data_IF_058591191433
#
_entry.id   IF_058591191433
#
_cell.length_a   1.000
_cell.length_b   1.000
_cell.length_c   1.000
_cell.angle_alpha   90.00
_cell.angle_beta   90.00
_cell.angle_gamma   90.00
#
_symmetry.space_group_name_H-M   'P 1'
#
loop_
_entity.id
_entity.type
_entity.pdbx_description
1 polymer ?
#
# COMPACT_ATOMS: atom_id res chain seq x y z
N UNK A 1 -19.98 -17.45 -39.39
CA UNK A 1 -18.08 -17.22 -40.09
C UNK A 1 -18.08 -15.78 -39.53
N UNK A 2 -16.78 -15.71 -38.64
CA UNK A 2 -15.70 -15.04 -38.74
C UNK A 2 -16.42 -13.20 -38.23
N UNK A 3 -16.27 -12.75 -37.16
CA UNK A 3 -15.99 -11.39 -36.76
C UNK A 3 -16.18 -10.79 -35.31
N UNK A 4 -15.88 -12.05 -34.13
CA UNK A 4 -16.05 -11.63 -32.93
C UNK A 4 -15.31 -12.40 -32.19
N UNK A 5 -13.55 -11.30 -32.63
CA UNK A 5 -12.43 -11.46 -32.25
C UNK A 5 -11.77 -10.23 -31.84
N UNK A 6 -11.21 -9.91 -30.95
CA UNK A 6 -10.20 -8.85 -30.63
C UNK A 6 -11.04 -7.25 -29.66
N UNK A 7 -11.44 -7.57 -28.91
CA UNK A 7 -12.33 -6.69 -28.00
C UNK A 7 -12.35 -6.64 -26.50
N UNK A 8 -10.53 -7.22 -26.04
CA UNK A 8 -11.30 -7.25 -24.61
C UNK A 8 -9.38 -7.57 -24.13
N UNK A 9 -8.41 -6.27 -24.69
CA UNK A 9 -6.97 -6.24 -24.00
C UNK A 9 -7.07 -4.32 -24.20
N UNK A 10 -7.79 -4.12 -23.34
CA UNK A 10 -7.49 -2.49 -22.90
C UNK A 10 -7.76 -2.00 -21.88
N UNK A 11 -7.45 -2.73 -20.78
CA UNK A 11 -7.18 -1.66 -19.36
C UNK A 11 -5.96 -2.12 -18.53
N UNK A 12 -4.76 -2.23 -19.50
CA UNK A 12 -3.41 -1.83 -18.42
C UNK A 12 -3.11 -0.19 -18.04
N UNK A 13 -4.04 0.23 -17.57
CA UNK A 13 -3.41 1.57 -17.08
C UNK A 13 -1.94 1.00 -16.00
N UNK A 14 -1.02 1.65 -16.23
CA UNK A 14 0.16 1.63 -15.66
C UNK A 14 -0.44 2.65 -14.36
N UNK A 15 -0.23 1.55 -13.15
CA UNK A 15 -0.28 2.15 -11.88
C UNK A 15 1.12 3.24 -12.17
N UNK A 16 0.66 4.77 -11.84
CA UNK A 16 2.18 5.37 -12.26
C UNK A 16 2.16 5.48 -10.79
N UNK A 17 3.12 4.50 -9.75
CA UNK A 17 4.27 5.08 -8.98
C UNK A 17 4.51 6.52 -8.91
N UNK A 18 3.84 7.30 -8.50
CA UNK A 18 4.51 8.76 -8.09
C UNK A 18 5.52 8.20 -6.90
N UNK A 19 6.87 7.83 -7.23
CA UNK A 19 7.39 7.65 -5.64
C UNK A 19 8.09 9.56 -6.03
N UNK A 20 7.31 10.49 -5.85
CA UNK A 20 7.53 11.64 -5.84
C UNK A 20 8.93 11.74 -4.81
N UNK A 21 9.71 12.07 -5.30
CA UNK A 21 11.38 12.04 -4.60
C UNK A 21 10.94 12.76 -3.05
N UNK A 22 10.79 12.52 -2.16
CA UNK A 22 10.39 13.63 -0.61
C UNK A 22 12.08 13.67 -0.63
N UNK A 23 12.31 15.00 -0.52
CA UNK A 23 13.51 15.51 -0.50
C UNK A 23 12.87 15.69 1.21
N UNK A 24 14.15 15.30 2.24
CA UNK A 24 13.70 14.97 3.37
C UNK A 24 13.22 16.70 4.11
N UNK A 25 12.13 16.63 4.13
CA UNK A 25 11.58 18.02 4.79
C UNK A 25 11.43 17.22 6.46
N UNK A 26 11.95 17.43 7.28
CA UNK A 26 11.96 16.47 8.83
C UNK A 26 10.77 17.72 9.39
N UNK A 27 10.30 19.27 8.83
CA UNK A 27 8.98 19.21 9.03
C UNK A 27 7.77 18.42 9.61
N UNK A 28 7.76 17.37 8.34
CA UNK A 28 7.03 16.71 8.49
C UNK A 28 6.79 15.51 9.42
N UNK A 29 7.77 15.25 9.91
CA UNK A 29 8.45 14.48 10.88
C UNK A 29 8.08 14.91 12.49
N UNK A 30 8.18 16.02 12.72
CA UNK A 30 7.01 16.78 14.24
C UNK A 30 6.39 17.05 13.98
N UNK A 31 5.54 16.95 12.73
CA UNK A 31 3.94 17.15 12.33
C UNK A 31 3.06 15.61 12.69
N UNK A 32 4.38 14.84 13.13
CA UNK A 32 3.68 13.35 13.06
C UNK A 32 3.20 13.23 14.46
N UNK A 33 1.57 12.42 14.85
CA UNK A 33 0.90 12.11 15.73
C UNK A 33 1.90 11.03 16.78
N UNK A 34 2.16 11.77 17.74
CA UNK A 34 2.23 10.14 18.96
C UNK A 34 1.62 9.01 18.91
N UNK A 35 1.65 7.65 18.99
CA UNK A 35 1.33 6.38 18.85
C UNK A 35 1.05 6.11 17.58
N UNK A 36 1.52 6.86 16.46
CA UNK A 36 1.63 6.02 14.98
C UNK A 36 2.54 5.39 14.82
N UNK A 37 2.28 3.78 14.47
CA UNK A 37 3.35 2.79 14.12
C UNK A 37 4.42 3.49 13.30
N UNK A 38 5.82 3.82 13.00
CA UNK A 38 6.76 4.10 12.64
C UNK A 38 7.81 3.30 12.18
N UNK A 39 8.73 3.40 11.21
CA UNK A 39 10.22 2.23 10.80
C UNK A 39 10.87 3.30 10.54
N UNK A 40 11.77 3.18 11.67
CA UNK A 40 13.20 4.23 11.28
C UNK A 40 14.45 3.44 10.75
N UNK A 41 14.98 3.86 10.01
CA UNK A 41 16.03 3.19 9.50
C UNK A 41 17.28 4.52 9.76
N UNK A 42 17.65 3.76 10.11
CA UNK A 42 19.77 4.35 11.01
C UNK A 42 20.41 4.75 9.63
N UNK A 43 21.53 5.81 10.07
CA UNK A 43 22.66 5.66 9.00
C UNK A 43 23.69 4.34 8.71
N UNK A 44 23.18 3.52 9.82
CA UNK A 44 23.86 2.36 9.60
C UNK A 44 23.20 0.90 8.84
N UNK A 45 22.09 1.41 8.95
CA UNK A 45 20.98 0.45 7.64
C UNK A 45 20.42 0.02 8.76
N UNK A 46 20.41 0.42 10.05
CA UNK A 46 19.10 -1.11 11.04
C UNK A 46 18.09 -0.47 11.02
N UNK A 47 17.13 -1.24 10.70
CA UNK A 47 15.78 -0.84 10.99
C UNK A 47 15.01 -1.02 12.37
N UNK A 48 14.31 0.14 12.91
CA UNK A 48 13.79 -0.07 14.28
C UNK A 48 12.00 0.19 14.24
N UNK A 49 11.43 -0.56 14.68
CA UNK A 49 10.07 -0.73 14.04
C UNK A 49 9.60 -0.57 16.19
N UNK A 50 8.47 0.73 16.31
CA UNK A 50 7.99 1.12 17.13
C UNK A 50 6.79 2.45 16.84
N UNK A 51 5.93 2.71 17.83
CA UNK A 51 5.29 3.87 18.22
C UNK A 51 5.85 5.24 17.85
N UNK A 52 5.63 6.23 17.35
CA UNK A 52 6.49 7.35 17.45
C UNK A 52 6.25 7.75 18.83
N UNK A 53 6.97 8.56 19.38
CA UNK A 53 6.52 9.69 20.68
C UNK A 53 6.90 11.13 20.04
N UNK A 54 7.44 11.54 19.96
CA UNK A 54 8.18 12.88 19.75
C UNK A 54 9.28 13.10 18.59
N UNK A 55 8.99 14.05 17.70
CA UNK A 55 10.44 14.73 16.90
C UNK A 55 10.46 16.25 17.51
N UNK A 56 11.55 16.70 17.49
CA UNK A 56 12.42 17.95 17.74
C UNK A 56 13.42 18.14 16.29
N UNK A 57 14.06 19.16 16.75
CA UNK A 57 14.69 19.52 15.86
C UNK A 57 16.10 18.82 15.76
N UNK A 58 16.50 18.33 16.83
CA UNK A 58 17.63 17.15 17.16
C UNK A 58 17.33 15.59 17.54
N UNK A 59 16.72 15.28 17.70
CA UNK A 59 15.86 14.15 18.47
C UNK A 59 14.57 13.73 18.01
N UNK A 60 14.35 12.02 18.03
CA UNK A 60 13.14 11.60 17.63
C UNK A 60 12.99 10.68 18.26
N UNK A 61 12.25 10.21 19.60
CA UNK A 61 11.79 9.40 20.52
C UNK A 61 10.83 8.27 19.92
N UNK A 62 11.00 7.36 19.71
CA UNK A 62 9.89 6.34 19.86
C UNK A 62 10.03 5.13 21.02
N UNK A 63 8.86 4.45 20.76
CA UNK A 63 8.65 3.49 21.52
C UNK A 63 8.72 1.95 20.59
N UNK A 64 9.67 1.10 21.10
CA UNK A 64 9.88 0.02 20.52
C UNK A 64 9.25 -1.31 21.24
N UNK A 65 9.76 -2.30 20.98
CA UNK A 65 8.92 -3.99 21.46
C UNK A 65 9.75 -3.78 22.84
N UNK A 66 11.30 -2.92 22.54
CA UNK A 66 12.27 -3.06 23.56
C UNK A 66 12.56 -2.19 24.78
N UNK A 67 11.59 -1.35 24.69
CA UNK A 67 11.34 0.12 25.05
C UNK A 67 11.77 1.20 24.44
N UNK A 68 11.57 2.35 25.45
CA UNK A 68 11.78 3.50 24.96
C UNK A 68 13.15 3.91 23.97
N UNK A 69 13.42 4.52 22.79
CA UNK A 69 14.42 4.43 22.06
C UNK A 69 14.45 6.39 21.23
N UNK A 70 15.51 6.64 21.67
CA UNK A 70 15.56 8.13 21.58
C UNK A 70 16.69 8.03 20.27
N UNK A 71 16.48 9.07 19.30
CA UNK A 71 17.54 8.68 18.10
C UNK A 71 17.93 10.47 17.83
N UNK A 72 19.02 10.55 17.57
CA UNK A 72 19.52 11.93 16.97
C UNK A 72 19.09 11.52 15.22
N UNK A 73 18.55 13.29 15.40
CA UNK A 73 17.91 13.23 14.03
C UNK A 73 19.24 12.86 12.83
N UNK A 74 20.62 13.17 13.14
CA UNK A 74 21.26 13.38 12.43
C UNK A 74 21.70 11.41 12.12
N UNK A 75 21.31 10.72 13.10
CA UNK A 75 21.60 9.33 12.82
C UNK A 75 20.81 8.72 11.88
N UNK A 76 19.53 9.28 11.75
CA UNK A 76 17.89 8.78 10.88
C UNK A 76 18.30 8.98 9.59
N UNK A 77 18.21 8.33 8.84
CA UNK A 77 18.05 8.35 7.06
C UNK A 77 17.34 7.83 6.98
N UNK A 78 16.25 7.52 7.39
CA UNK A 78 14.95 7.32 7.04
C UNK A 78 13.59 7.43 7.59
N UNK A 79 12.60 7.96 7.59
CA UNK A 79 11.30 7.59 8.71
C UNK A 79 10.43 7.16 7.97
N UNK A 80 9.38 6.14 7.80
CA UNK A 80 8.21 5.47 7.30
C UNK A 80 6.94 5.45 8.05
N UNK A 81 6.02 5.83 7.99
CA UNK A 81 4.88 5.46 8.77
C UNK A 81 4.15 4.59 8.21
N UNK A 82 3.92 3.89 8.65
CA UNK A 82 2.57 2.52 8.41
C UNK A 82 1.41 2.76 8.75
N UNK A 83 0.89 3.51 7.71
CA UNK A 83 -0.74 4.47 7.81
C UNK A 83 -2.29 2.81 7.11
N UNK A 84 -2.11 2.37 8.01
CA UNK A 84 -3.09 0.62 8.45
C UNK A 84 -4.81 1.18 7.85
N UNK A 85 -4.73 2.82 7.75
CA UNK A 85 -5.46 3.28 7.03
C UNK A 85 -5.30 2.71 5.13
N UNK A 86 -4.64 3.02 4.05
CA UNK A 86 -4.31 2.92 3.23
C UNK A 86 -4.52 1.42 2.83
N UNK A 87 -4.19 0.47 3.78
CA UNK A 87 -4.15 -1.12 3.08
C UNK A 87 -5.71 -1.09 3.29
N UNK A 88 -6.65 -0.50 4.27
CA UNK A 88 -8.18 -0.96 4.06
C UNK A 88 -8.74 -0.31 2.74
N UNK A 89 -7.98 0.77 2.85
CA UNK A 89 -8.65 1.57 1.18
C UNK A 89 -8.35 0.69 0.20
N UNK A 90 -7.23 0.17 0.00
CA UNK A 90 -6.67 -0.49 -1.21
C UNK A 90 -7.04 -1.75 -1.18
N UNK A 91 -7.82 -2.48 -0.25
CA UNK A 91 -8.74 -3.73 0.38
C UNK A 91 -9.78 -3.47 -0.55
N UNK A 92 -10.62 -2.43 -0.34
CA UNK A 92 -11.92 -1.91 -0.73
C UNK A 92 -11.76 -1.39 -1.94
N UNK A 93 -10.34 -0.81 -2.34
CA UNK A 93 -10.65 -0.92 -3.87
C UNK A 93 -10.51 -2.29 -4.82
N UNK A 94 -9.47 -2.69 -4.57
CA UNK A 94 -8.74 -4.00 -4.75
C UNK A 94 -10.29 -4.82 -4.86
N UNK A 95 -11.31 -4.94 -4.11
CA UNK A 95 -12.57 -5.43 -3.73
C UNK A 95 -13.65 -5.53 -5.08
N UNK A 96 -13.22 -3.97 -5.07
CA UNK A 96 -14.68 -3.18 -6.09
C UNK A 96 -14.01 -3.58 -7.37
N UNK A 97 -12.59 -3.26 -7.96
CA UNK A 97 -12.73 -4.02 -9.32
C UNK A 97 -12.24 -5.76 -9.35
N UNK A 98 -12.23 -6.18 -8.17
CA UNK A 98 -12.20 -7.47 -8.47
C UNK A 98 -13.57 -8.19 -8.76
N UNK A 99 -14.72 -7.56 -7.73
CA UNK A 99 -16.21 -7.69 -7.93
C UNK A 99 -16.44 -7.30 -9.45
N UNK A 100 -16.12 -6.34 -9.59
CA UNK A 100 -16.44 -5.81 -11.31
C UNK A 100 -16.45 -7.08 -11.92
N UNK A 101 -14.90 -7.24 -11.98
CA UNK A 101 -14.73 -8.55 -13.03
C UNK A 101 -15.12 -9.65 -12.70
N UNK A 102 -15.65 -9.79 -11.61
CA UNK A 102 -16.33 -11.24 -11.11
C UNK A 102 -17.76 -11.33 -11.45
N UNK A 103 -18.13 -10.20 -12.07
CA UNK A 103 -19.72 -9.79 -12.26
C UNK A 103 -19.60 -9.99 -13.77
N UNK A 104 -18.83 -9.71 -14.58
CA UNK A 104 -18.60 -9.92 -16.13
C UNK A 104 -18.41 -11.29 -16.49
N UNK A 105 -16.96 -12.14 -15.46
CA UNK A 105 -17.24 -13.27 -15.68
C UNK A 105 -18.44 -13.87 -15.66
N UNK A 106 -19.00 -14.23 -13.99
CA UNK A 106 -20.28 -14.07 -14.01
C UNK A 106 -21.73 -14.04 -14.91
N UNK A 107 -21.75 -13.14 -15.63
CA UNK A 107 -22.83 -12.87 -16.34
C UNK A 107 -22.26 -14.23 -17.65
N UNK A 108 -20.49 -14.44 -18.32
CA UNK A 108 -20.39 -15.45 -19.15
C UNK A 108 -20.48 -16.62 -18.76
N UNK A 109 -21.03 -16.76 -17.53
CA UNK A 109 -21.29 -18.26 -16.52
C UNK A 109 -22.58 -18.57 -17.03
N UNK A 110 -23.17 -17.82 -16.23
CA UNK A 110 -24.54 -17.50 -16.36
C UNK A 110 -25.22 -18.32 -17.79
N UNK A 111 -24.89 -17.61 -18.65
CA UNK A 111 -25.37 -17.53 -20.19
C UNK A 111 -24.72 -18.85 -20.40
N UNK A 112 -23.92 -19.65 -20.15
CA UNK A 112 -23.94 -21.13 -20.53
C UNK A 112 -24.65 -22.37 -19.60
N UNK A 113 -25.24 -21.66 -18.81
CA UNK A 113 -25.69 -22.97 -17.54
C UNK A 113 -27.27 -22.07 -17.30
N UNK A 114 -27.91 -21.11 -17.87
CA UNK A 114 -28.98 -20.57 -18.37
C UNK A 114 -30.51 -21.67 -18.55
N UNK A 115 -29.55 -22.49 -19.25
CA UNK A 115 -30.28 -23.77 -19.91
C UNK A 115 -31.06 -24.65 -19.09
N UNK A 116 -30.43 -24.77 -17.86
CA UNK A 116 -30.79 -26.03 -16.72
C UNK A 116 -31.43 -25.06 -15.60
N UNK A 117 -32.27 -24.16 -15.94
CA UNK A 117 -33.02 -23.10 -15.00
C UNK A 117 -32.31 -22.38 -13.96
N UNK A 118 -31.02 -23.44 -13.67
CA UNK A 118 -30.05 -22.08 -12.72
C UNK A 118 -29.08 -20.59 -13.02
N UNK A 119 -30.19 -20.16 -13.61
CA UNK A 119 -29.94 -18.25 -12.80
C UNK A 119 -29.40 -17.47 -11.79
N UNK A 120 -28.42 -16.95 -12.45
CA UNK A 120 -28.26 -16.49 -10.98
C UNK A 120 -26.59 -16.72 -10.37
N UNK A 121 -26.40 -18.27 -10.68
CA UNK A 121 -25.48 -19.05 -9.81
C UNK A 121 -23.86 -18.53 -10.50
N UNK A 122 -24.00 -18.29 -11.58
CA UNK A 122 -22.62 -17.38 -12.07
C UNK A 122 -22.16 -16.09 -11.31
N UNK A 123 -23.57 -15.44 -10.86
CA UNK A 123 -22.91 -14.10 -10.43
C UNK A 123 -22.84 -14.12 -8.87
N UNK A 124 -23.52 -15.57 -8.18
CA UNK A 124 -23.27 -15.78 -6.84
C UNK A 124 -22.44 -16.56 -6.66
N UNK A 125 -21.24 -16.93 -7.47
CA UNK A 125 -19.72 -17.64 -7.31
C UNK A 125 -18.81 -16.71 -8.11
N UNK A 126 -19.09 -15.76 -8.95
CA UNK A 126 -17.84 -15.56 -9.53
C UNK A 126 -17.27 -14.09 -8.85
N UNK A 127 -18.77 -13.10 -8.51
CA UNK A 127 -18.56 -12.29 -7.82
C UNK A 127 -17.91 -11.53 -6.33
N UNK A 128 -18.36 -12.87 -6.00
CA UNK A 128 -17.79 -12.68 -4.18
C UNK A 128 -16.45 -13.48 -4.00
N UNK A 129 -16.00 -14.34 -4.67
CA UNK A 129 -14.33 -15.00 -5.65
C UNK A 129 -13.56 -13.57 -5.77
N UNK A 130 -14.22 -12.78 -6.99
CA UNK A 130 -13.39 -11.81 -7.45
C UNK A 130 -13.17 -10.63 -6.25
N UNK A 131 -14.02 -10.39 -5.73
CA UNK A 131 -14.10 -9.52 -4.65
C UNK A 131 -13.13 -10.07 -3.66
N UNK A 132 -13.06 -11.00 -3.51
CA UNK A 132 -12.58 -11.52 -2.42
C UNK A 132 -10.71 -11.37 -2.89
N UNK A 133 -10.28 -12.07 -3.64
CA UNK A 133 -9.08 -12.44 -4.33
C UNK A 133 -8.67 -10.69 -4.28
N UNK A 134 -9.71 -9.50 -5.20
CA UNK A 134 -9.14 -8.48 -5.37
C UNK A 134 -9.26 -7.70 -3.84
N UNK A 135 -9.90 -8.19 -2.88
CA UNK A 135 -9.90 -7.36 -1.21
C UNK A 135 -7.99 -7.93 -1.03
N UNK A 136 -7.97 -8.92 -0.90
CA UNK A 136 -6.77 -9.54 -0.70
C UNK A 136 -5.35 -9.31 -1.21
N UNK A 137 -5.83 -8.88 -2.51
CA UNK A 137 -4.19 -8.69 -3.53
C UNK A 137 -4.37 -7.10 -3.27
N UNK A 138 -5.56 -6.09 -2.66
CA UNK A 138 -5.23 -5.05 -2.68
C UNK A 138 -4.88 -4.70 -1.14
N UNK A 139 -5.10 -5.31 -0.13
CA UNK A 139 -4.44 -5.84 1.07
C UNK A 139 -3.22 -5.54 1.59
N UNK A 140 -2.56 -6.05 0.85
CA UNK A 140 -1.27 -6.60 0.36
C UNK A 140 -0.42 -5.55 0.19
N UNK A 141 -1.00 -4.41 -0.88
CA UNK A 141 -0.19 -3.06 -1.18
C UNK A 141 0.38 -2.27 0.05
N UNK A 142 1.76 -2.25 0.11
CA UNK A 142 1.95 -1.20 0.70
C UNK A 142 1.50 -0.38 1.50
N UNK A 143 1.02 0.07 2.56
CA UNK A 143 0.37 1.29 3.11
C UNK A 143 1.63 1.98 3.91
N UNK A 144 2.97 1.71 3.40
CA UNK A 144 4.06 2.71 3.79
C UNK A 144 4.30 4.01 3.28
N UNK A 145 3.97 5.35 3.91
CA UNK A 145 4.08 6.53 3.87
C UNK A 145 5.49 7.11 4.27
N UNK A 146 6.65 6.88 2.91
CA UNK A 146 8.01 7.22 3.76
C UNK A 146 7.89 9.07 4.07
N UNK A 147 7.99 9.52 5.06
CA UNK A 147 7.91 11.08 5.45
C UNK A 147 9.26 11.98 5.22
N UNK A 148 10.45 10.84 5.41
CA UNK A 148 11.90 11.60 5.78
C UNK A 148 12.75 10.99 4.61
N UNK A 149 13.38 11.05 4.21
CA UNK A 149 15.16 10.19 3.60
C UNK A 149 15.85 11.56 3.49
N UNK A 150 16.99 11.17 3.97
CA UNK A 150 18.10 12.30 4.36
C UNK A 150 19.11 12.11 3.39
N UNK A 151 19.46 12.85 2.63
CA UNK A 151 20.14 13.01 1.55
C UNK A 151 21.44 12.31 1.58
N UNK A 152 21.99 11.35 0.45
CA UNK A 152 23.03 10.83 0.45
C UNK A 152 24.21 11.83 0.80
N UNK A 153 25.18 11.51 1.98
CA UNK A 153 26.35 12.45 1.69
C UNK A 153 27.03 11.72 0.68
N UNK A 154 27.48 12.16 -0.29
CA UNK A 154 28.05 12.02 -1.46
C UNK A 154 29.33 12.36 -0.81
N UNK A 155 30.31 11.12 -0.85
CA UNK A 155 31.49 10.52 -0.05
C UNK A 155 32.17 11.79 -0.89
N UNK A 156 32.73 13.21 -0.33
CA UNK A 156 33.94 13.41 -0.67
C UNK A 156 35.55 12.36 -0.62
N UNK A 157 35.75 12.26 -1.51
CA UNK A 157 37.12 11.33 -1.93
C UNK A 157 38.24 12.34 -1.73
N UNK A 158 38.75 13.05 -0.59
CA UNK A 158 40.10 13.35 -0.61
C UNK A 158 40.62 12.96 -1.93
#
# INVERSE_FOLDING_TARGET
>A
MKSVTRTVIALALPLVLHAAGLEGDWNRVERLRAGQSIEVVDEKMRTHRGEFGTAGAEELSLQTANGPLILKRESVARVTVRENSKRARNALTGAAIGGAAGIALGAIVDKRFSNEGRSGVGYAICAPLGAGLGAGLGAAAPGFETVYRARPSTGGKK
#
